data_IF_453168374397
#
_entry.id   IF_453168374397
#
_cell.length_a   1.000
_cell.length_b   1.000
_cell.length_c   1.000
_cell.angle_alpha   90.00
_cell.angle_beta   90.00
_cell.angle_gamma   90.00
#
_symmetry.space_group_name_H-M   'P 1'
#
loop_
_entity.id
_entity.type
_entity.pdbx_description
1 polymer ?
#
# COMPACT_ATOMS: atom_id res chain seq x y z
N UNK A 1 13.10 -0.38 -15.96
CA UNK A 1 13.77 0.41 -14.33
C UNK A 1 13.36 -0.59 -13.48
N UNK A 2 14.15 -1.29 -12.59
CA UNK A 2 14.06 -2.02 -11.98
C UNK A 2 13.74 -1.58 -10.20
N UNK A 3 12.62 -2.31 -9.81
CA UNK A 3 11.89 -1.88 -8.07
C UNK A 3 12.33 -2.25 -6.96
N UNK A 4 12.59 -1.35 -6.03
CA UNK A 4 12.59 -1.91 -4.81
C UNK A 4 11.58 -2.44 -3.85
N UNK A 5 12.28 -3.59 -3.33
CA UNK A 5 11.05 -4.23 -2.25
C UNK A 5 11.11 -3.63 -1.28
N UNK A 6 10.09 -2.84 -0.57
CA UNK A 6 10.20 -2.03 0.98
C UNK A 6 9.63 -3.44 1.54
N UNK A 7 10.54 -3.92 2.71
CA UNK A 7 9.88 -4.27 3.99
C UNK A 7 9.30 -3.11 5.35
N UNK A 8 8.22 -3.67 5.36
CA UNK A 8 6.99 -2.43 6.47
C UNK A 8 6.99 -3.59 7.47
N UNK A 9 7.13 -3.21 8.72
CA UNK A 9 7.05 -4.51 9.80
C UNK A 9 6.33 -3.88 10.90
N UNK A 10 5.80 -2.26 10.70
CA UNK A 10 5.01 -2.06 11.73
C UNK A 10 3.41 -1.89 11.21
N UNK A 11 2.25 -2.21 12.22
CA UNK A 11 1.28 -2.20 11.60
C UNK A 11 0.50 -3.87 12.11
N UNK A 12 -0.78 -3.93 10.80
CA UNK A 12 -1.29 -5.45 11.25
C UNK A 12 -0.80 -6.38 10.16
N UNK A 13 0.51 -6.31 9.83
CA UNK A 13 1.18 -7.12 8.95
C UNK A 13 0.74 -8.46 8.49
N UNK A 14 0.24 -9.27 10.13
CA UNK A 14 0.18 -10.53 10.39
C UNK A 14 -0.83 -11.18 9.43
N UNK A 15 -1.44 -10.44 8.87
CA UNK A 15 -3.24 -10.07 8.41
C UNK A 15 -2.80 -10.62 6.71
N UNK A 16 -1.27 -10.61 6.68
CA UNK A 16 -0.66 -10.27 4.72
C UNK A 16 -0.63 -12.03 4.14
N UNK A 17 -0.64 -11.71 3.09
CA UNK A 17 0.00 -12.96 2.57
C UNK A 17 1.18 -13.00 2.90
N UNK A 18 1.98 -14.02 2.93
CA UNK A 18 3.83 -14.01 3.14
C UNK A 18 4.30 -13.38 2.22
N UNK A 19 3.78 -13.61 0.73
CA UNK A 19 4.14 -13.45 -0.13
C UNK A 19 3.56 -12.01 -0.53
N UNK A 20 3.02 -10.86 0.06
CA UNK A 20 2.84 -10.03 -0.01
C UNK A 20 3.94 -8.68 -0.15
N UNK A 21 4.02 -7.60 -1.07
CA UNK A 21 5.31 -6.55 -1.05
C UNK A 21 4.66 -5.47 -1.52
N UNK A 22 5.02 -4.33 -0.54
CA UNK A 22 5.28 -2.81 -1.42
C UNK A 22 6.63 -2.88 -2.43
N UNK A 23 5.97 -2.56 -3.67
CA UNK A 23 7.65 -2.33 -4.27
C UNK A 23 7.05 -0.81 -4.65
N UNK A 24 8.69 -0.13 -4.70
CA UNK A 24 8.29 1.39 -5.01
C UNK A 24 9.44 1.25 -6.25
N UNK A 25 8.94 2.06 -7.24
CA UNK A 25 9.66 2.63 -8.34
C UNK A 25 10.05 4.32 -8.45
N UNK A 26 11.45 4.65 -8.60
CA UNK A 26 12.00 5.95 -8.29
C UNK A 26 11.08 6.42 -9.86
N UNK A 27 10.99 7.75 -9.44
CA UNK A 27 10.79 8.73 -11.69
C UNK A 27 11.71 8.51 -12.38
N UNK A 28 11.18 8.24 -13.69
CA UNK A 28 11.51 7.61 -14.82
C UNK A 28 11.66 9.19 -16.01
N UNK A 29 12.50 8.47 -17.22
CA UNK A 29 12.47 9.88 -18.21
C UNK A 29 10.77 10.04 -19.08
N UNK A 30 10.26 9.35 -18.77
CA UNK A 30 8.70 9.85 -19.04
C UNK A 30 7.67 10.18 -18.11
N UNK A 31 8.09 9.57 -16.89
CA UNK A 31 7.19 10.14 -15.96
C UNK A 31 7.91 10.78 -14.49
N UNK A 32 7.73 11.95 -14.18
CA UNK A 32 8.22 12.57 -13.09
C UNK A 32 7.91 12.41 -11.26
N UNK A 33 7.02 11.25 -11.25
CA UNK A 33 6.67 10.63 -10.13
C UNK A 33 6.84 9.44 -9.86
N UNK A 34 7.16 9.09 -8.03
CA UNK A 34 7.37 7.84 -7.57
C UNK A 34 5.99 6.85 -7.93
N UNK A 35 6.36 5.77 -8.22
CA UNK A 35 5.07 4.37 -8.59
C UNK A 35 5.39 3.50 -7.05
N UNK A 36 4.39 3.59 -6.14
CA UNK A 36 3.95 2.35 -5.26
C UNK A 36 3.28 0.99 -5.43
N UNK A 37 3.36 0.16 -5.69
CA UNK A 37 2.90 -0.74 -5.92
C UNK A 37 2.82 -1.84 -4.82
N UNK A 38 0.94 -2.36 -4.32
CA UNK A 38 1.28 -3.38 -3.58
C UNK A 38 0.91 -4.42 -4.80
N UNK A 39 1.61 -5.95 -4.17
CA UNK A 39 1.71 -7.03 -4.67
C UNK A 39 1.66 -8.23 -4.01
N UNK A 40 0.23 -8.60 -4.50
CA UNK A 40 0.51 -9.97 -3.74
C UNK A 40 -1.12 -9.86 -2.57
N UNK A 41 -1.88 -8.54 -2.67
CA UNK A 41 -2.77 -8.41 -1.95
C UNK A 41 -4.13 -9.19 -1.95
N UNK A 42 -4.15 -9.96 -3.16
CA UNK A 42 -5.12 -10.95 -3.57
C UNK A 42 -5.18 -12.25 -3.09
N UNK A 43 -3.47 -12.03 -3.05
CA UNK A 43 -3.13 -13.60 -2.67
C UNK A 43 -3.74 -14.53 -1.77
N UNK A 44 -4.22 -15.93 -2.53
CA UNK A 44 -4.94 -16.94 -1.39
C UNK A 44 -6.74 -16.28 -0.94
N UNK A 45 -6.84 -14.99 -1.39
CA UNK A 45 -8.34 -14.41 -1.37
C UNK A 45 -9.42 -15.84 -2.61
N UNK A 46 -10.73 -15.49 -2.21
CA UNK A 46 -11.35 -15.59 -3.26
C UNK A 46 -12.27 -14.69 -3.36
N UNK A 47 -12.45 -14.25 -4.80
CA UNK A 47 -13.01 -12.80 -5.39
C UNK A 47 -12.49 -12.19 -6.53
N UNK A 48 -12.65 -10.94 -6.57
CA UNK A 48 -11.69 -10.27 -7.80
C UNK A 48 -10.23 -10.26 -6.93
N UNK A 49 -9.56 -10.33 -8.12
CA UNK A 49 -8.02 -9.87 -7.61
C UNK A 49 -7.84 -8.55 -7.82
N UNK A 50 -7.55 -7.68 -6.89
CA UNK A 50 -7.06 -6.34 -6.85
C UNK A 50 -5.89 -5.94 -6.45
N UNK A 51 -5.06 -5.00 -7.18
CA UNK A 51 -3.55 -4.94 -7.01
C UNK A 51 -3.49 -2.92 -6.65
N UNK A 52 -3.32 -2.90 -5.73
CA UNK A 52 -2.95 -1.20 -5.70
C UNK A 52 -1.80 -0.36 -6.13
N UNK A 53 -2.00 0.64 -6.98
CA UNK A 53 -0.74 1.60 -7.04
C UNK A 53 -1.01 3.16 -6.92
N UNK A 54 -0.22 3.32 -6.22
CA UNK A 54 -0.08 5.08 -5.86
C UNK A 54 1.18 5.77 -6.33
N UNK A 55 0.56 6.78 -7.09
CA UNK A 55 1.45 7.66 -7.30
C UNK A 55 1.58 9.11 -6.43
N UNK A 56 2.96 9.01 -6.30
CA UNK A 56 4.01 10.41 -5.71
C UNK A 56 4.61 10.91 -6.26
N UNK A 57 4.89 12.53 -5.82
CA UNK A 57 5.43 13.57 -6.44
C UNK A 57 6.60 13.47 -6.38
N UNK A 58 7.05 12.80 -4.56
CA UNK A 58 8.09 12.47 -4.03
C UNK A 58 8.07 11.43 -3.21
N UNK A 59 9.37 10.64 -2.87
CA UNK A 59 9.74 9.72 -2.32
C UNK A 59 8.89 9.70 -0.85
N UNK A 60 7.98 8.77 -0.33
CA UNK A 60 7.13 8.74 1.10
C UNK A 60 6.83 7.78 1.34
N UNK A 61 7.30 7.76 2.35
CA UNK A 61 7.03 5.76 3.19
C UNK A 61 5.70 5.68 3.75
N UNK A 62 4.89 7.06 4.17
CA UNK A 62 3.64 7.08 4.17
C UNK A 62 2.88 6.41 3.45
N UNK A 63 3.66 6.34 1.70
CA UNK A 63 2.51 5.92 1.01
C UNK A 63 2.55 4.12 1.30
N UNK A 64 4.03 3.83 1.42
CA UNK A 64 3.59 2.16 1.77
C UNK A 64 2.89 1.76 2.84
N UNK A 65 2.84 2.59 3.70
CA UNK A 65 2.40 2.25 5.28
C UNK A 65 0.73 2.13 4.78
N UNK A 66 0.74 3.65 3.90
CA UNK A 66 -0.75 3.17 3.44
C UNK A 66 -1.32 1.95 2.82
N UNK A 67 -0.33 1.60 1.97
CA UNK A 67 -0.84 0.44 1.03
C UNK A 67 -0.55 -1.04 2.01
N UNK A 68 -0.14 -1.18 2.76
CA UNK A 68 0.51 -2.12 4.02
C UNK A 68 -1.30 -2.26 4.84
N UNK A 69 -1.61 -0.71 5.29
CA UNK A 69 -3.34 -0.97 5.58
C UNK A 69 -4.18 -1.34 4.82
N UNK A 70 -4.20 -0.75 3.68
CA UNK A 70 -5.40 -0.78 2.94
C UNK A 70 -5.42 -2.53 2.73
N UNK A 71 -4.12 -3.11 1.93
CA UNK A 71 -3.65 -4.66 1.95
C UNK A 71 -4.48 -5.13 3.32
N UNK A 72 -4.05 -4.97 4.25
CA UNK A 72 -4.19 -5.91 5.65
C UNK A 72 -5.70 -5.82 5.76
N UNK A 73 -6.23 -4.55 5.67
CA UNK A 73 -8.11 -3.99 5.98
C UNK A 73 -8.90 -4.76 4.77
N UNK A 74 -8.66 -5.28 3.33
CA UNK A 74 -9.38 -5.57 2.79
C UNK A 74 -9.11 -6.77 2.76
N UNK A 75 -7.95 -7.68 3.24
CA UNK A 75 -8.20 -9.57 3.85
C UNK A 75 -9.17 -9.33 4.62
N UNK A 76 -9.59 -8.52 5.36
CA UNK A 76 -10.87 -8.76 6.86
C UNK A 76 -12.18 -8.34 6.09
N UNK A 77 -12.17 -7.08 5.32
CA UNK A 77 -13.32 -6.99 4.54
C UNK A 77 -13.03 -5.84 3.08
N UNK A 78 -13.59 -7.25 2.35
CA UNK A 78 -13.57 -7.04 0.83
C UNK A 78 -14.24 -5.66 0.19
N UNK A 79 -13.37 -4.32 0.88
CA UNK A 79 -14.24 -3.03 0.96
C UNK A 79 -13.85 -2.83 -1.14
N UNK A 80 -12.69 -2.45 -1.11
CA UNK A 80 -11.88 -2.29 -2.31
C UNK A 80 -12.33 -2.51 -3.70
N UNK A 81 -12.84 -2.02 -4.32
CA UNK A 81 -13.44 -2.15 -5.34
C UNK A 81 -13.10 -0.74 -6.16
N UNK A 82 -13.64 -0.96 -7.65
CA UNK A 82 -13.54 0.88 -8.43
C UNK A 82 -14.15 1.41 -8.19
N UNK A 83 -13.69 2.45 -7.63
CA UNK A 83 -14.91 3.91 -7.61
C UNK A 83 -14.70 3.88 -5.88
N UNK A 84 -14.13 2.65 -4.85
CA UNK A 84 -14.59 2.66 -3.55
C UNK A 84 -13.69 3.86 -3.19
N UNK A 85 -13.75 3.94 -1.55
CA UNK A 85 -12.80 4.93 -0.87
C UNK A 85 -12.33 4.46 0.08
N UNK A 86 -10.98 4.35 0.52
CA UNK A 86 -10.29 3.91 1.32
C UNK A 86 -9.47 5.14 1.87
N UNK A 87 -9.72 5.79 3.47
CA UNK A 87 -9.32 6.92 4.11
C UNK A 87 -8.66 6.48 5.39
N UNK A 88 -7.36 7.42 5.31
CA UNK A 88 -6.13 7.04 6.77
C UNK A 88 -7.37 7.92 7.52
N UNK A 89 -7.71 7.55 9.04
CA UNK A 89 -7.74 8.43 9.85
C UNK A 89 -6.85 9.30 10.19
N UNK A 90 -7.24 10.58 10.71
CA UNK A 90 -6.78 11.78 10.84
C UNK A 90 -5.36 11.52 12.08
N UNK A 91 -3.84 11.71 11.68
CA UNK A 91 -2.67 11.80 12.18
C UNK A 91 -3.73 12.16 14.32
N UNK A 92 -3.54 11.38 15.23
CA UNK A 92 -4.08 12.16 16.08
C UNK A 92 -2.36 12.37 16.80
N UNK A 93 -2.36 13.95 16.58
CA UNK A 93 -1.04 14.60 17.12
C UNK A 93 -0.73 14.03 18.70
N UNK A 94 0.27 13.17 19.18
CA UNK A 94 0.24 13.10 20.39
C UNK A 94 0.59 14.29 21.36
N UNK A 95 0.07 14.54 22.68
CA UNK A 95 -0.56 15.35 23.40
C UNK A 95 1.19 16.09 23.66
N UNK A 96 1.88 17.05 23.70
CA UNK A 96 2.63 17.71 23.56
C UNK A 96 3.14 17.56 25.48
N UNK A 97 4.60 17.11 25.59
CA UNK A 97 4.64 16.97 26.82
C UNK A 97 5.16 18.66 27.81
#
# INVERSE_FOLDING_TARGET
MAGRRLKWELGPTEKLHPDFWVVEFAPGNKHGFWIYAALGMSLGLAGEAIELHRFAPRADMNVAELLVAAAAYHRIVPILKTGGTFARPPRVSAPAS
#
